data_IF_383879640359
#
_entry.id   IF_383879640359
#
_cell.length_a   1.000
_cell.length_b   1.000
_cell.length_c   1.000
_cell.angle_alpha   90.00
_cell.angle_beta   90.00
_cell.angle_gamma   90.00
#
_symmetry.space_group_name_H-M   'P 1'
#
loop_
_entity.id
_entity.type
_entity.pdbx_description
1 polymer ?
#
# COMPACT_ATOMS: atom_id res chain seq x y z
N UNK A 1 -17.26 -6.33 7.57
CA UNK A 1 -17.87 -4.92 7.88
C UNK A 1 -17.90 -3.96 6.95
N UNK A 2 -18.20 -3.02 6.87
CA UNK A 2 -18.46 -1.90 5.88
C UNK A 2 -18.65 -0.96 6.54
N UNK A 3 -17.73 0.54 6.58
CA UNK A 3 -17.61 1.87 6.90
C UNK A 3 -18.10 2.53 5.83
N UNK A 4 -19.41 3.12 6.07
CA UNK A 4 -19.80 4.31 4.77
C UNK A 4 -19.15 5.48 5.10
N UNK A 5 -18.94 6.10 4.52
CA UNK A 5 -18.48 7.38 4.68
C UNK A 5 -19.14 8.46 3.61
N UNK A 6 -19.18 9.64 3.48
CA UNK A 6 -20.69 10.10 2.83
C UNK A 6 -19.82 10.59 1.59
N UNK A 7 -20.22 10.97 0.91
CA UNK A 7 -19.71 11.04 -1.03
C UNK A 7 -18.69 11.63 -0.93
N UNK A 8 -19.13 13.19 -0.78
CA UNK A 8 -18.18 14.49 -0.70
C UNK A 8 -17.28 14.39 0.12
N UNK A 9 -16.82 13.91 0.64
CA UNK A 9 -15.67 13.58 1.54
C UNK A 9 -14.23 12.61 0.71
N UNK A 10 -13.51 13.74 0.32
CA UNK A 10 -11.75 12.98 -0.59
C UNK A 10 -11.51 12.23 1.21
N UNK A 11 -11.65 10.88 0.69
CA UNK A 11 -10.56 9.91 1.66
C UNK A 11 -9.32 9.33 1.27
N UNK A 12 -8.90 10.17 2.48
CA UNK A 12 -7.35 10.05 2.23
C UNK A 12 -6.88 9.17 2.86
N UNK A 13 -5.44 7.96 2.67
CA UNK A 13 -5.16 7.28 3.62
C UNK A 13 -4.81 7.39 4.93
N UNK A 14 -4.89 8.48 5.70
CA UNK A 14 -4.28 8.56 6.42
C UNK A 14 -6.12 8.35 7.76
N UNK A 15 -7.07 8.59 7.01
CA UNK A 15 -8.48 8.35 7.62
C UNK A 15 -8.65 6.99 7.40
N UNK A 16 -8.03 6.34 6.06
CA UNK A 16 -8.47 4.68 6.12
C UNK A 16 -7.77 4.14 7.01
N UNK A 17 -6.35 4.48 7.27
CA UNK A 17 -5.55 3.93 8.45
C UNK A 17 -6.37 4.08 9.58
N UNK A 18 -7.00 5.17 10.25
CA UNK A 18 -7.51 5.37 11.57
C UNK A 18 -8.80 4.68 11.54
N UNK A 19 -9.49 4.07 10.29
CA UNK A 19 -10.87 3.69 10.84
C UNK A 19 -10.15 1.98 10.58
N UNK A 20 -9.15 1.50 10.19
CA UNK A 20 -8.91 -0.12 10.19
C UNK A 20 -8.29 0.17 11.71
N UNK A 21 -7.42 1.08 12.45
CA UNK A 21 -7.13 0.93 13.47
C UNK A 21 -8.19 0.51 14.55
N UNK A 22 -9.13 1.11 14.53
CA UNK A 22 -10.17 0.95 15.62
C UNK A 22 -10.98 0.09 15.11
N UNK A 23 -10.74 -0.57 13.52
CA UNK A 23 -11.36 -2.17 13.53
C UNK A 23 -10.38 -3.13 13.96
N UNK A 24 -9.27 -3.39 13.78
CA UNK A 24 -8.11 -4.04 14.35
C UNK A 24 -8.41 -4.07 15.98
N UNK A 25 -8.71 -2.95 16.91
CA UNK A 25 -9.00 -2.78 18.30
C UNK A 25 -9.76 -3.75 18.63
N UNK A 26 -10.89 -3.87 17.93
CA UNK A 26 -12.41 -4.34 17.92
C UNK A 26 -12.26 -6.39 17.46
N UNK A 27 -11.85 -5.98 16.93
CA UNK A 27 -11.50 -7.33 16.16
C UNK A 27 -10.56 -8.40 16.32
N UNK A 28 -9.55 -7.94 16.62
CA UNK A 28 -7.63 -8.01 17.46
C UNK A 28 -7.68 -9.64 16.80
N UNK A 29 -7.44 -9.14 15.37
CA UNK A 29 -6.56 -10.45 14.48
C UNK A 29 -4.87 -10.61 14.67
N UNK A 30 -4.44 -11.87 14.60
CA UNK A 30 -3.55 -11.99 14.43
C UNK A 30 -2.27 -11.59 13.39
N UNK A 31 -3.35 -11.14 12.49
CA UNK A 31 -2.72 -10.99 10.95
C UNK A 31 -3.31 -9.90 10.08
N UNK A 32 -3.10 -9.25 9.49
CA UNK A 32 -3.65 -8.48 8.33
C UNK A 32 -2.75 -8.01 7.41
N UNK A 33 -3.88 -8.34 6.68
CA UNK A 33 -3.34 -8.80 5.10
C UNK A 33 -3.98 -7.28 3.89
N UNK A 34 -3.44 -6.94 3.87
CA UNK A 34 -3.54 -5.70 2.61
C UNK A 34 -3.25 -5.98 1.13
N UNK A 35 -3.99 -5.57 0.33
CA UNK A 35 -3.22 -4.64 -0.93
C UNK A 35 -1.93 -3.74 -0.90
N UNK A 36 -0.57 -3.26 -0.90
CA UNK A 36 0.30 -2.45 -1.35
C UNK A 36 -0.53 -1.27 -1.95
N UNK A 37 -1.40 -1.36 -2.45
CA UNK A 37 -1.71 -0.25 -2.90
C UNK A 37 -3.20 -0.08 -3.72
N UNK A 38 -4.13 0.85 -4.11
CA UNK A 38 -5.01 1.06 -4.84
C UNK A 38 -4.59 1.75 -5.94
N UNK A 39 -5.29 1.08 -7.11
CA UNK A 39 -5.05 1.63 -8.57
C UNK A 39 -5.43 2.83 -8.82
N UNK A 40 -6.72 3.35 -8.28
CA UNK A 40 -7.23 4.87 -8.23
C UNK A 40 -6.08 5.70 -7.74
N UNK A 41 -5.77 5.61 -6.19
CA UNK A 41 -5.12 6.49 -5.58
C UNK A 41 -3.50 6.47 -5.76
N UNK A 42 -3.06 5.42 -6.08
CA UNK A 42 -1.79 4.78 -6.30
C UNK A 42 -0.96 5.43 -5.06
N UNK A 43 -1.13 5.69 -3.66
CA UNK A 43 -0.75 6.36 -3.32
C UNK A 43 0.59 5.60 -2.24
N UNK A 44 0.20 4.13 -2.04
CA UNK A 44 1.02 3.03 -1.46
C UNK A 44 1.22 3.36 -0.03
N UNK A 45 0.08 4.26 0.74
CA UNK A 45 0.59 4.58 2.45
C UNK A 45 -0.38 3.81 3.22
N UNK A 46 -1.75 3.51 3.17
CA UNK A 46 -2.40 3.19 4.33
C UNK A 46 -2.19 1.97 4.88
N UNK A 47 -1.38 1.18 4.54
CA UNK A 47 -0.84 -0.35 5.60
C UNK A 47 -0.34 0.17 6.02
N UNK A 48 1.18 1.15 5.97
CA UNK A 48 2.30 1.46 6.50
C UNK A 48 1.71 2.52 7.42
N UNK A 49 0.80 3.32 7.20
CA UNK A 49 0.01 4.16 7.81
C UNK A 49 -0.92 3.22 9.28
N UNK A 50 -1.41 2.67 9.14
CA UNK A 50 -2.03 1.75 9.67
C UNK A 50 -1.58 0.75 10.90
N UNK A 51 0.51 -0.39 10.26
CA UNK A 51 1.11 -0.48 11.03
C UNK A 51 1.35 0.62 12.18
N UNK A 52 2.18 1.69 12.04
CA UNK A 52 2.59 2.61 12.65
C UNK A 52 1.64 3.02 13.82
N UNK A 53 0.38 3.28 13.57
CA UNK A 53 -0.97 3.70 14.52
C UNK A 53 -1.16 2.50 15.45
N UNK A 54 -0.75 1.47 14.99
CA UNK A 54 -1.67 -0.03 15.89
C UNK A 54 -0.32 -0.43 16.40
N UNK A 55 0.65 0.24 16.24
CA UNK A 55 2.16 -0.03 16.69
C UNK A 55 2.44 -1.44 16.53
N UNK A 56 2.26 -2.29 15.46
CA UNK A 56 2.47 -3.28 14.58
C UNK A 56 3.51 -3.34 14.08
N UNK A 57 4.51 -4.70 13.82
CA UNK A 57 5.58 -4.90 12.97
C UNK A 57 5.07 -4.83 11.38
N UNK A 58 5.47 -4.70 10.12
CA UNK A 58 5.11 -4.71 9.07
C UNK A 58 5.83 -5.43 7.72
N UNK A 59 5.33 -5.80 6.98
CA UNK A 59 6.11 -6.29 5.62
C UNK A 59 5.52 -5.97 4.86
N UNK A 60 5.69 -4.97 4.01
CA UNK A 60 5.50 -4.39 3.06
C UNK A 60 5.91 -5.18 1.60
N UNK A 61 5.24 -5.45 0.46
CA UNK A 61 5.85 -5.75 -0.94
C UNK A 61 6.15 -7.07 -0.62
N UNK A 62 4.90 -7.66 -0.07
CA UNK A 62 5.19 -9.73 -0.23
C UNK A 62 5.02 -10.13 -1.40
N UNK A 63 5.85 -10.92 -1.37
CA UNK A 63 6.25 -11.60 -2.83
C UNK A 63 5.98 -13.17 -2.48
N UNK A 64 6.57 -13.36 -0.80
CA UNK A 64 6.64 -14.54 -0.76
C UNK A 64 5.88 -14.13 0.85
N UNK A 65 5.00 -15.63 1.63
CA UNK A 65 4.52 -15.53 2.76
C UNK A 65 4.33 -17.30 3.76
N UNK A 66 4.65 -16.99 4.57
CA UNK A 66 4.53 -18.03 5.75
C UNK A 66 4.48 -17.63 6.83
N UNK A 67 3.38 -18.50 7.41
CA UNK A 67 2.49 -18.11 8.60
C UNK A 67 2.88 -19.24 9.86
N UNK A 68 3.40 -19.10 11.03
CA UNK A 68 3.23 -19.96 11.94
C UNK A 68 2.99 -19.28 13.08
N UNK A 69 2.92 -20.23 14.29
CA UNK A 69 2.04 -20.11 15.22
C UNK A 69 2.40 -18.66 15.95
N UNK A 70 3.27 -18.06 15.77
CA UNK A 70 3.55 -17.16 17.09
C UNK A 70 4.54 -16.01 15.91
N UNK A 71 4.47 -16.04 14.34
CA UNK A 71 5.45 -14.84 13.49
C UNK A 71 5.26 -15.33 12.50
N UNK A 72 5.14 -14.42 11.62
CA UNK A 72 5.15 -14.50 10.33
C UNK A 72 6.43 -14.46 9.55
N UNK A 73 6.76 -14.84 8.13
CA UNK A 73 8.19 -14.68 6.84
C UNK A 73 7.79 -14.43 6.19
N UNK A 74 8.38 -13.33 5.89
CA UNK A 74 8.02 -12.43 4.62
C UNK A 74 9.04 -12.04 3.81
N UNK A 75 8.89 -12.58 2.53
CA UNK A 75 10.04 -12.50 1.47
C UNK A 75 9.43 -11.14 0.80
N UNK A 76 10.23 -10.02 0.41
CA UNK A 76 9.98 -8.83 -0.48
C UNK A 76 11.00 -7.87 -1.02
N UNK A 77 10.47 -7.32 -2.36
CA UNK A 77 11.87 -7.14 -3.16
C UNK A 77 11.81 -5.54 -2.28
N UNK A 78 13.05 -5.00 -2.46
CA UNK A 78 13.78 -4.22 -2.48
C UNK A 78 14.88 -3.93 -3.75
N UNK A 79 15.01 -2.39 -3.35
CA UNK A 79 15.86 -2.14 -4.83
C UNK A 79 17.02 -2.73 -5.12
N UNK A 80 18.04 -3.83 -4.29
CA UNK A 80 19.37 -4.17 -4.14
C UNK A 80 18.59 -5.69 -4.21
N UNK A 81 17.24 -6.57 -4.63
CA UNK A 81 16.73 -7.51 -4.71
C UNK A 81 15.76 -8.73 -3.53
N UNK A 82 15.89 -9.12 -2.96
CA UNK A 82 14.93 -9.51 -1.78
C UNK A 82 15.70 -9.43 -0.63
N UNK A 83 14.51 -9.48 0.20
CA UNK A 83 14.86 -8.89 2.15
C UNK A 83 13.48 -10.50 2.72
N UNK A 84 14.15 -10.74 3.30
CA UNK A 84 13.32 -11.84 4.35
C UNK A 84 13.50 -11.34 5.36
N UNK A 85 11.73 -11.02 5.87
CA UNK A 85 11.42 -10.72 7.25
C UNK A 85 11.10 -11.78 8.31
N UNK A 86 11.75 -11.55 9.37
CA UNK A 86 10.62 -12.58 10.39
C UNK A 86 10.14 -11.74 11.29
N UNK A 87 8.91 -11.67 11.26
CA UNK A 87 7.99 -10.29 12.11
C UNK A 87 7.12 -11.68 12.77
N UNK A 88 6.92 -10.96 14.16
CA UNK A 88 5.85 -11.57 15.54
C UNK A 88 4.36 -11.01 15.01
N UNK A 89 3.79 -11.96 15.21
CA UNK A 89 2.13 -11.65 15.12
C UNK A 89 1.79 -10.67 16.51
N UNK A 90 0.80 -10.00 16.56
CA UNK A 90 0.13 -9.46 15.70
C UNK A 90 1.15 -8.93 14.58
N UNK A 91 0.69 -8.82 13.18
CA UNK A 91 1.35 -8.21 12.15
C UNK A 91 0.27 -7.78 10.96
N UNK A 92 1.42 -6.71 10.46
CA UNK A 92 0.28 -6.49 9.16
C UNK A 92 1.52 -6.59 7.78
N UNK A 93 0.96 -7.18 6.76
CA UNK A 93 1.60 -7.16 5.32
C UNK A 93 1.10 -6.73 4.73
N UNK A 94 1.24 -5.87 3.48
CA UNK A 94 1.18 -5.79 2.17
C UNK A 94 1.47 -6.80 1.31
N UNK A 95 0.51 -7.33 0.62
CA UNK A 95 1.18 -8.22 -0.33
C UNK A 95 1.08 -7.12 -2.36
N UNK A 96 2.59 -7.97 -2.79
CA UNK A 96 2.01 -7.11 -3.84
C UNK A 96 1.51 -8.44 -4.93
N UNK A 97 1.72 -8.03 -6.19
CA UNK A 97 1.06 -9.02 -7.12
C UNK A 97 1.26 -10.45 -7.59
N UNK A 98 2.44 -10.40 -7.09
CA UNK A 98 3.29 -12.08 -6.48
C UNK A 98 3.66 -12.86 -5.96
N UNK A 99 2.71 -12.27 -5.07
CA UNK A 99 2.28 -13.13 -3.42
C UNK A 99 1.87 -14.40 -4.05
N UNK A 100 0.94 -14.68 -4.86
CA UNK A 100 0.09 -15.92 -5.65
C UNK A 100 -0.82 -15.69 -6.66
N UNK A 101 -1.08 -16.42 -7.00
CA UNK A 101 -1.99 -16.25 -8.53
C UNK A 101 -3.50 -16.29 -7.88
N UNK A 102 -4.57 -15.62 -7.93
CA UNK A 102 -5.67 -15.23 -7.41
C UNK A 102 -6.93 -16.35 -7.72
N UNK A 103 -7.39 -17.08 -7.29
CA UNK A 103 -8.09 -18.50 -7.09
C UNK A 103 -9.52 -17.55 -7.77
N UNK A 104 -9.87 -18.28 -8.94
CA UNK A 104 -11.52 -18.37 -9.49
C UNK A 104 -12.34 -18.25 -8.14
N UNK A 105 -13.42 -17.26 -8.18
CA UNK A 105 -15.08 -17.76 -7.28
C UNK A 105 -15.75 -19.10 -8.36
N UNK A 106 -16.32 -20.00 -7.62
CA UNK A 106 -16.66 -20.83 -8.17
C UNK A 106 -18.33 -20.07 -7.91
N UNK A 107 -19.37 -20.73 -8.55
CA UNK A 107 -20.68 -20.40 -8.61
C UNK A 107 -21.53 -20.74 -7.10
N UNK A 108 -21.11 -21.92 -6.38
CA UNK A 108 -21.42 -22.09 -5.19
C UNK A 108 -21.31 -20.76 -4.02
N UNK A 109 -20.01 -20.30 -4.18
CA UNK A 109 -19.31 -19.77 -3.04
C UNK A 109 -19.59 -18.34 -3.25
N UNK A 110 -19.81 -17.73 -4.76
CA UNK A 110 -20.87 -16.30 -4.64
C UNK A 110 -22.10 -16.55 -4.28
N UNK A 111 -22.69 -17.76 -4.33
CA UNK A 111 -24.20 -17.63 -3.87
C UNK A 111 -24.22 -17.63 -2.44
N UNK A 112 -23.48 -18.54 -1.60
CA UNK A 112 -23.07 -18.55 -0.42
C UNK A 112 -22.67 -16.67 0.42
N UNK A 113 -21.67 -15.95 -0.47
CA UNK A 113 -21.36 -14.79 -0.22
C UNK A 113 -22.46 -13.65 -0.40
N UNK A 114 -23.32 -13.82 -1.19
CA UNK A 114 -24.84 -13.17 -1.39
C UNK A 114 -25.67 -13.18 0.19
N UNK A 115 -25.15 -14.03 0.94
CA UNK A 115 -26.54 -14.48 1.73
C UNK A 115 -25.57 -13.81 2.87
N UNK A 116 -24.25 -13.59 3.35
CA UNK A 116 -23.44 -12.93 4.23
C UNK A 116 -24.20 -11.92 4.79
N UNK A 117 -24.19 -11.74 6.27
CA UNK A 117 -24.65 -10.31 6.66
C UNK A 117 -22.98 -9.75 6.35
N UNK A 118 -23.85 -8.10 6.08
CA UNK A 118 -23.06 -7.12 6.16
C UNK A 118 -23.56 -6.06 7.64
N UNK A 119 -22.20 -6.43 7.73
CA UNK A 119 -22.24 -5.13 8.91
C UNK A 119 -21.69 -3.51 9.21
N UNK A 120 -22.43 -2.56 8.97
CA UNK A 120 -22.30 -1.46 8.80
C UNK A 120 -22.15 -0.45 9.61
N UNK A 121 -20.63 0.88 9.52
CA UNK A 121 -21.24 1.44 10.66
C UNK A 121 -20.40 2.84 9.69
N UNK A 122 -19.91 3.76 10.70
CA UNK A 122 -19.56 4.92 9.92
C UNK A 122 -18.43 5.66 10.47
N UNK A 123 -17.68 6.62 10.37
CA UNK A 123 -16.55 6.96 10.80
C UNK A 123 -17.12 7.43 12.43
N UNK A 124 -17.94 8.32 12.14
CA UNK A 124 -18.54 8.92 13.84
C UNK A 124 -18.81 7.70 14.81
N UNK A 125 -19.62 6.62 14.58
CA UNK A 125 -19.35 5.76 15.17
C UNK A 125 -18.52 5.03 15.91
N UNK A 126 -17.08 4.93 14.80
CA UNK A 126 -15.74 4.56 15.25
C UNK A 126 -15.20 5.49 16.22
N UNK A 127 -15.96 6.63 16.01
CA UNK A 127 -14.99 7.68 16.52
C UNK A 127 -13.92 8.12 16.05
N UNK A 128 -13.88 8.69 14.84
CA UNK A 128 -12.39 8.52 13.88
C UNK A 128 -12.69 10.17 12.89
N UNK A 129 -11.57 11.11 13.30
CA UNK A 129 -11.60 12.02 12.42
C UNK A 129 -11.32 11.89 11.39
N UNK A 130 -11.97 11.87 10.18
CA UNK A 130 -11.96 11.97 8.81
C UNK A 130 -11.04 13.12 7.92
N UNK A 131 -11.45 13.77 8.62
CA UNK A 131 -11.18 15.66 7.66
C UNK A 131 -9.94 15.03 6.89
N UNK A 132 -10.01 15.59 5.18
CA UNK A 132 -8.71 15.67 4.47
C UNK A 132 -8.06 16.50 5.74
N UNK A 133 -6.04 16.17 5.32
CA UNK A 133 -5.04 16.60 5.31
C UNK A 133 -4.26 17.34 4.54
N UNK A 134 -4.50 17.38 3.54
CA UNK A 134 -3.67 17.58 2.12
C UNK A 134 -5.21 18.02 1.25
N UNK A 135 -4.44 18.96 0.88
CA UNK A 135 -5.24 19.58 -0.72
C UNK A 135 -4.53 19.80 -1.61
N UNK A 136 -5.32 19.69 -3.33
CA UNK A 136 -4.78 19.74 -4.26
C UNK A 136 -4.32 20.70 -4.47
N UNK A 137 -3.44 21.73 -4.57
CA UNK A 137 -2.66 22.58 -5.06
C UNK A 137 -3.28 23.34 -6.43
N UNK A 138 -2.51 22.89 -7.34
CA UNK A 138 -2.50 22.81 -8.83
C UNK A 138 -1.72 21.80 -9.45
N UNK A 139 -2.23 21.04 -10.96
CA UNK A 139 -1.10 20.30 -11.51
C UNK A 139 -1.14 20.90 -12.94
N UNK A 140 -0.06 20.77 -13.25
CA UNK A 140 0.60 21.34 -14.12
C UNK A 140 1.31 20.73 -15.04
N UNK A 141 1.65 20.65 -16.62
CA UNK A 141 2.40 19.28 -16.93
C UNK A 141 3.75 20.05 -16.74
N UNK A 142 4.68 18.46 -16.86
CA UNK A 142 6.21 18.98 -16.59
C UNK A 142 6.48 19.54 -17.51
N UNK A 143 7.64 20.44 -17.68
CA UNK A 143 8.56 21.26 -18.57
C UNK A 143 9.08 20.59 -19.38
N UNK A 144 8.44 20.91 -20.81
CA UNK A 144 9.29 20.36 -22.07
C UNK A 144 10.95 20.37 -21.72
N UNK A 145 11.54 19.01 -21.42
CA UNK A 145 13.14 18.50 -21.42
C UNK A 145 13.74 18.73 -23.05
N UNK A 146 14.53 19.67 -23.01
CA UNK A 146 15.10 20.06 -24.21
C UNK A 146 16.16 18.65 -24.70
N UNK A 147 15.82 18.91 -26.35
CA UNK A 147 16.72 17.83 -26.99
C UNK A 147 17.68 17.59 -26.70
N UNK A 148 18.07 16.20 -26.37
CA UNK A 148 19.05 15.88 -26.11
C UNK A 148 20.19 16.16 -27.37
N UNK A 149 21.65 15.75 -26.59
CA UNK A 149 22.28 15.81 -27.61
C UNK A 149 23.09 14.96 -28.52
N UNK A 150 23.60 14.13 -29.92
CA UNK A 150 23.83 12.83 -30.43
C UNK A 150 25.61 13.10 -30.19
N UNK A 151 25.59 12.18 -29.60
CA UNK A 151 27.27 12.04 -29.42
C UNK A 151 28.34 11.43 -30.61
N UNK A 152 29.35 11.58 -30.85
CA UNK A 152 30.02 10.66 -32.02
C UNK A 152 30.41 9.10 -31.68
N UNK A 153 30.86 9.38 -30.33
CA UNK A 153 31.57 8.20 -29.57
C UNK A 153 31.10 8.09 -28.13
N UNK A 154 31.76 7.15 -27.65
CA UNK A 154 31.36 6.56 -26.14
C UNK A 154 32.34 7.48 -25.41
N UNK A 155 34.06 8.06 -25.97
CA UNK A 155 34.70 9.01 -25.29
C UNK A 155 34.12 10.06 -25.26
N UNK A 156 33.53 10.94 -26.07
CA UNK A 156 32.78 12.24 -26.04
C UNK A 156 31.35 12.16 -25.33
N UNK A 157 30.71 10.97 -25.10
CA UNK A 157 29.72 10.35 -24.16
C UNK A 157 29.77 10.74 -22.61
N UNK A 158 31.06 10.03 -22.24
CA UNK A 158 31.69 10.03 -21.28
C UNK A 158 32.26 11.86 -20.50
N UNK A 159 32.89 12.55 -21.33
CA UNK A 159 33.62 13.99 -21.58
C UNK A 159 32.53 14.58 -21.27
N UNK A 160 31.00 14.87 -22.13
CA UNK A 160 29.96 15.26 -21.71
C UNK A 160 29.22 14.87 -20.09
N UNK A 161 29.18 14.20 -19.93
CA UNK A 161 28.44 13.10 -18.75
C UNK A 161 29.40 14.19 -17.50
N UNK A 162 31.08 13.81 -17.31
CA UNK A 162 31.52 14.28 -16.21
C UNK A 162 32.29 15.94 -16.49
N UNK A 163 31.98 16.17 -17.76
CA UNK A 163 32.28 18.11 -17.71
C UNK A 163 30.97 18.77 -17.60
N UNK A 164 30.08 18.60 -18.04
CA UNK A 164 28.81 19.40 -18.69
C UNK A 164 28.16 18.94 -17.41
N UNK A 165 27.27 17.46 -17.74
CA UNK A 165 26.68 16.89 -17.06
C UNK A 165 26.25 16.89 -15.58
N UNK A 166 27.74 16.82 -15.38
CA UNK A 166 27.82 16.25 -13.65
C UNK A 166 27.67 15.25 -13.14
N UNK A 167 26.78 13.96 -14.05
CA UNK A 167 26.22 13.39 -12.86
C UNK A 167 27.31 11.74 -13.29
N UNK A 168 28.34 11.52 -13.43
CA UNK A 168 29.15 10.79 -12.96
C UNK A 168 31.07 11.25 -12.84
#
# INVERSE_FOLDING_TARGET
MLVKVESDIELQPLAVAKCLKKIFDREQPDLVLMGKQSIDGDNNQTGQMFAALANLPQGTFASELAVNSNHVTVTREVDGGFQTLRLTLPAVITSDLRLNEPRYSSLPSIMQAKKKPIHETTPEELDVDIAPRVSLVSVDFPPKRPEGVKVSSVDELLEKLKNEAKVI
#
